data_IF_334405385088
#
_entry.id   IF_334405385088
#
_cell.length_a   1.000
_cell.length_b   1.000
_cell.length_c   1.000
_cell.angle_alpha   90.00
_cell.angle_beta   90.00
_cell.angle_gamma   90.00
#
_symmetry.space_group_name_H-M   'P 1'
#
loop_
_entity.id
_entity.type
_entity.pdbx_description
1 polymer ?
#
# COMPACT_ATOMS: atom_id res chain seq x y z
N UNK A 1 -6.98 -28.64 -6.39
CA UNK A 1 -7.94 -27.57 -6.41
C UNK A 1 -8.78 -27.60 -4.92
N UNK A 2 -8.89 -28.25 -3.96
CA UNK A 2 -10.00 -28.24 -2.68
C UNK A 2 -8.76 -26.93 -2.16
N UNK A 3 -7.73 -27.39 -1.76
CA UNK A 3 -6.81 -26.37 -0.70
C UNK A 3 -6.71 -24.90 -1.07
N UNK A 4 -7.57 -24.20 -2.31
CA UNK A 4 -7.45 -22.77 -2.85
C UNK A 4 -8.27 -22.24 -2.33
N UNK A 5 -9.44 -22.91 -2.28
CA UNK A 5 -10.87 -22.96 -1.73
C UNK A 5 -11.13 -22.18 -0.71
N UNK A 6 -9.75 -23.09 0.05
CA UNK A 6 -9.96 -22.78 1.67
C UNK A 6 -9.59 -21.36 2.54
N UNK A 7 -8.10 -20.73 1.34
CA UNK A 7 -7.71 -20.13 2.50
C UNK A 7 -8.13 -18.20 1.61
N UNK A 8 -9.47 -18.48 0.60
CA UNK A 8 -9.84 -17.33 0.45
C UNK A 8 -10.99 -16.98 0.62
N UNK A 9 -11.43 -17.94 1.58
CA UNK A 9 -12.50 -17.64 2.59
C UNK A 9 -12.00 -18.12 4.30
N UNK A 10 -11.17 -18.16 4.35
CA UNK A 10 -11.05 -17.91 5.66
C UNK A 10 -10.78 -16.04 6.34
N UNK A 11 -10.90 -15.48 7.57
CA UNK A 11 -10.76 -14.31 7.72
C UNK A 11 -9.32 -13.52 7.15
N UNK A 12 -8.21 -14.16 6.40
CA UNK A 12 -7.09 -13.62 6.43
C UNK A 12 -6.79 -13.50 4.81
N UNK A 13 -7.46 -14.23 4.05
CA UNK A 13 -7.17 -14.08 2.62
C UNK A 13 -8.53 -12.99 2.41
N UNK A 14 -9.85 -13.10 3.23
CA UNK A 14 -11.08 -12.08 2.84
C UNK A 14 -10.40 -10.88 3.34
N UNK A 15 -9.51 -10.60 4.03
CA UNK A 15 -8.84 -9.40 3.95
C UNK A 15 -7.92 -8.66 3.34
N UNK A 16 -7.06 -10.01 2.39
CA UNK A 16 -6.21 -9.41 1.77
C UNK A 16 -7.03 -9.16 0.09
N UNK A 17 -8.11 -9.87 -0.28
CA UNK A 17 -9.27 -9.31 -1.68
C UNK A 17 -9.44 -7.96 -1.23
N UNK A 18 -10.39 -7.93 0.01
CA UNK A 18 -10.65 -6.37 0.41
C UNK A 18 -9.66 -5.47 0.06
N UNK A 19 -8.30 -5.54 0.55
CA UNK A 19 -7.16 -4.91 0.18
C UNK A 19 -7.47 -4.58 -1.46
N UNK A 20 -6.74 -5.91 -1.69
CA UNK A 20 -6.41 -5.41 -3.42
C UNK A 20 -8.18 -4.90 -4.10
N UNK A 21 -9.26 -4.90 -3.22
CA UNK A 21 -10.19 -4.03 -4.13
C UNK A 21 -9.98 -2.92 -4.36
N UNK A 22 -9.58 -2.51 -2.85
CA UNK A 22 -9.68 -0.68 -2.33
C UNK A 22 -8.24 -0.46 -2.85
N UNK A 23 -7.25 -1.11 -3.12
CA UNK A 23 -6.41 -0.76 -4.07
C UNK A 23 -6.40 -0.11 -5.85
N UNK A 24 -7.73 -0.93 -6.04
CA UNK A 24 -8.55 -0.65 -6.97
C UNK A 24 -9.28 0.45 -7.54
N UNK A 25 -10.04 0.64 -6.30
CA UNK A 25 -10.78 1.39 -6.12
C UNK A 25 -9.84 3.04 -5.55
N UNK A 26 -8.87 2.80 -4.92
CA UNK A 26 -8.03 3.98 -5.32
C UNK A 26 -7.63 4.46 -6.58
N UNK A 27 -6.90 3.30 -7.27
CA UNK A 27 -6.51 3.78 -8.53
C UNK A 27 -7.98 4.53 -9.71
N UNK A 28 -8.99 3.88 -9.35
CA UNK A 28 -10.00 4.19 -10.45
C UNK A 28 -10.68 5.54 -9.49
N UNK A 29 -10.61 6.12 -8.19
CA UNK A 29 -10.68 7.36 -8.23
C UNK A 29 -11.20 8.58 -8.93
N UNK A 30 -11.79 9.17 -9.63
CA UNK A 30 -11.89 10.29 -10.20
C UNK A 30 -11.07 11.80 -9.73
N UNK A 31 -9.81 12.01 -10.65
CA UNK A 31 -8.78 12.81 -9.85
C UNK A 31 -9.70 14.73 -9.67
N UNK A 32 -10.42 14.95 -10.53
CA UNK A 32 -10.94 16.09 -9.75
C UNK A 32 -11.92 16.03 -9.43
N UNK A 33 -12.77 16.70 -8.41
CA UNK A 33 -14.31 16.38 -7.75
C UNK A 33 -14.43 17.68 -7.29
N UNK A 34 -13.43 18.12 -6.57
CA UNK A 34 -13.64 19.85 -5.91
C UNK A 34 -13.06 20.99 -7.12
N UNK A 35 -12.05 20.38 -8.17
CA UNK A 35 -11.80 21.13 -8.78
C UNK A 35 -10.28 21.35 -9.59
N UNK A 36 -9.62 22.14 -10.42
CA UNK A 36 -8.53 22.23 -10.98
C UNK A 36 -8.09 22.93 -9.91
N UNK A 37 -6.55 22.33 -9.31
CA UNK A 37 -5.23 22.75 -8.52
C UNK A 37 -5.18 23.99 -9.46
N UNK A 38 -5.13 25.37 -9.47
CA UNK A 38 -4.28 26.68 -9.86
C UNK A 38 -2.84 26.17 -9.74
N UNK A 39 -1.91 26.40 -10.62
CA UNK A 39 -0.54 26.74 -10.60
C UNK A 39 -0.31 27.39 -9.25
N UNK A 40 0.52 27.55 -7.97
CA UNK A 40 2.11 26.52 -8.79
C UNK A 40 1.56 25.09 -7.91
N UNK A 41 0.39 25.28 -7.84
CA UNK A 41 0.11 23.70 -6.63
C UNK A 41 0.08 22.41 -7.31
N UNK A 42 -0.47 22.69 -8.57
CA UNK A 42 -0.56 21.57 -9.79
C UNK A 42 0.64 20.70 -9.92
N UNK A 43 1.84 21.53 -9.60
CA UNK A 43 3.17 21.19 -10.57
C UNK A 43 3.96 20.30 -9.44
N UNK A 44 3.72 21.05 -8.24
CA UNK A 44 4.21 21.12 -6.48
C UNK A 44 3.80 19.51 -6.43
N UNK A 45 2.53 19.38 -6.48
CA UNK A 45 1.63 18.55 -6.21
C UNK A 45 1.87 16.73 -7.21
N UNK A 46 2.54 17.28 -8.49
CA UNK A 46 2.51 16.47 -9.07
C UNK A 46 4.10 16.06 -9.03
N UNK A 47 5.38 16.98 -8.90
CA UNK A 47 6.74 16.46 -8.46
C UNK A 47 6.64 15.64 -7.22
N UNK A 48 6.17 16.35 -6.29
CA UNK A 48 5.94 15.69 -4.53
C UNK A 48 5.32 13.77 -5.27
N UNK A 49 3.91 14.31 -5.23
CA UNK A 49 3.80 13.20 -5.25
C UNK A 49 4.21 11.86 -6.43
N UNK A 50 4.90 12.29 -7.71
CA UNK A 50 6.03 11.58 -8.20
C UNK A 50 7.10 10.49 -7.60
N UNK A 51 8.01 11.69 -6.89
CA UNK A 51 9.05 11.45 -5.87
C UNK A 51 8.54 10.37 -4.79
N UNK A 52 7.37 10.75 -4.07
CA UNK A 52 6.82 9.69 -3.01
C UNK A 52 6.22 8.43 -3.80
N UNK A 53 5.80 8.32 -4.91
CA UNK A 53 5.32 7.60 -5.40
C UNK A 53 6.30 6.42 -5.90
N UNK A 54 7.30 7.18 -6.60
CA UNK A 54 8.89 6.16 -6.52
C UNK A 54 9.73 5.71 -5.54
N UNK A 55 9.41 6.61 -4.13
CA UNK A 55 10.29 6.26 -3.15
C UNK A 55 9.25 5.41 -2.60
N UNK A 56 8.20 5.10 -2.52
CA UNK A 56 7.08 3.61 -1.87
C UNK A 56 7.37 2.51 -2.87
N UNK A 57 7.29 2.41 -4.00
CA UNK A 57 7.83 1.43 -5.14
C UNK A 57 9.17 1.03 -4.85
N UNK A 58 10.19 1.64 -4.40
CA UNK A 58 11.73 1.02 -4.30
C UNK A 58 11.49 0.33 -2.68
N UNK A 59 11.10 1.37 -1.84
CA UNK A 59 11.10 0.89 -0.21
C UNK A 59 10.47 -0.29 -0.40
N UNK A 60 9.23 -0.45 -0.91
CA UNK A 60 8.23 -1.60 -0.65
C UNK A 60 8.65 -2.79 -1.73
N UNK A 61 9.67 -2.09 -2.64
CA UNK A 61 10.42 -3.84 -3.42
C UNK A 61 11.44 -4.25 -2.72
N UNK A 62 12.29 -3.36 -2.36
CA UNK A 62 13.09 -3.62 -1.40
C UNK A 62 12.81 -4.53 -0.29
N UNK A 63 11.25 -4.33 0.84
CA UNK A 63 11.21 -4.43 2.16
C UNK A 63 10.89 -6.06 1.46
N UNK A 64 9.70 -6.26 0.18
CA UNK A 64 9.65 -7.23 -0.05
C UNK A 64 10.32 -8.18 -0.88
N UNK A 65 12.04 -8.11 -0.99
CA UNK A 65 12.74 -8.71 -1.33
C UNK A 65 13.39 -8.99 -0.39
N UNK A 66 13.98 -8.46 1.02
CA UNK A 66 14.10 -8.59 1.81
C UNK A 66 13.00 -9.33 2.76
N UNK A 67 12.17 -9.68 2.81
CA UNK A 67 11.02 -11.03 3.51
C UNK A 67 11.59 -11.85 2.69
N UNK A 68 11.39 -12.02 1.12
CA UNK A 68 11.85 -13.46 0.70
C UNK A 68 10.73 -14.35 0.91
N UNK A 69 11.34 -15.63 1.00
CA UNK A 69 10.53 -16.75 1.67
C UNK A 69 9.66 -16.75 2.79
N UNK A 70 10.14 -15.52 3.41
CA UNK A 70 8.71 -15.28 4.25
C UNK A 70 7.48 -14.24 4.19
N UNK A 71 7.75 -13.88 2.91
CA UNK A 71 6.52 -13.12 2.68
C UNK A 71 5.23 -13.84 2.73
N UNK A 72 4.53 -13.35 3.70
CA UNK A 72 2.91 -14.20 3.45
C UNK A 72 2.25 -12.71 3.34
N UNK A 73 1.55 -12.86 2.70
CA UNK A 73 -0.19 -11.70 2.79
C UNK A 73 -1.08 -12.16 4.13
N UNK A 74 -1.44 -13.51 4.24
CA UNK A 74 -2.46 -13.87 4.91
C UNK A 74 -2.19 -13.94 6.46
N UNK A 75 -3.08 -13.52 7.21
CA UNK A 75 -2.10 -13.59 8.13
C UNK A 75 -2.33 -14.91 9.14
N UNK A 76 -1.63 -15.78 8.90
CA UNK A 76 -1.39 -17.20 9.48
C UNK A 76 -0.02 -17.20 9.86
N UNK A 77 0.44 -17.33 10.84
CA UNK A 77 1.43 -17.58 11.50
C UNK A 77 2.34 -18.73 10.99
N UNK A 78 3.33 -18.90 10.05
CA UNK A 78 4.01 -19.64 9.63
C UNK A 78 4.64 -20.58 11.15
N UNK A 79 4.49 -21.59 10.63
CA UNK A 79 5.21 -22.67 11.74
C UNK A 79 6.66 -22.27 11.73
N UNK A 80 7.65 -21.80 10.80
CA UNK A 80 8.84 -21.93 11.02
C UNK A 80 9.11 -19.96 10.47
N UNK A 81 8.05 -18.88 10.38
CA UNK A 81 8.85 -17.75 10.34
C UNK A 81 9.77 -17.26 11.19
N UNK A 82 10.85 -16.67 10.60
CA UNK A 82 12.01 -16.94 10.87
C UNK A 82 11.92 -14.84 11.13
N UNK A 83 12.06 -14.35 12.77
CA UNK A 83 12.37 -12.81 12.76
C UNK A 83 13.39 -12.04 11.71
N UNK A 84 12.84 -11.45 10.80
CA UNK A 84 13.85 -10.65 9.91
C UNK A 84 13.48 -9.19 10.44
N UNK A 85 15.38 -9.17 10.75
CA UNK A 85 15.77 -7.27 11.61
C UNK A 85 16.47 -6.84 10.70
N UNK A 86 16.61 -7.55 9.10
CA UNK A 86 17.75 -6.73 8.25
C UNK A 86 16.63 -5.89 7.22
N UNK A 87 17.70 -4.71 6.78
CA UNK A 87 17.41 -4.09 5.93
C UNK A 87 16.14 -2.57 6.41
N UNK A 88 15.05 -2.64 6.11
CA UNK A 88 14.60 -1.32 6.56
C UNK A 88 13.36 -2.06 7.70
N UNK A 89 13.43 -3.20 8.22
CA UNK A 89 12.39 -4.08 9.15
C UNK A 89 13.73 -3.59 10.20
N UNK A 90 15.17 -3.36 10.20
CA UNK A 90 15.67 -2.56 11.65
C UNK A 90 15.48 -1.21 11.98
N UNK A 91 14.50 -0.32 10.86
CA UNK A 91 13.90 0.68 11.81
C UNK A 91 12.77 0.43 11.85
N UNK A 92 11.64 0.19 11.41
CA UNK A 92 10.26 0.08 11.26
C UNK A 92 9.69 -1.27 11.27
N UNK A 93 8.59 -1.51 11.80
CA UNK A 93 8.58 -3.36 12.22
C UNK A 93 7.52 -3.50 11.25
N UNK A 94 6.97 -2.21 10.15
CA UNK A 94 6.21 -2.50 8.85
C UNK A 94 6.58 -2.04 7.60
N UNK A 95 7.82 -1.72 6.96
CA UNK A 95 8.02 -0.70 6.80
C UNK A 95 7.48 -1.41 4.92
N UNK A 96 6.97 -2.39 5.23
CA UNK A 96 5.95 -2.57 3.54
C UNK A 96 4.74 -1.74 3.64
N UNK A 97 4.12 -2.04 5.01
CA UNK A 97 2.80 -0.87 5.02
C UNK A 97 2.80 0.57 4.64
N UNK A 98 3.86 1.09 5.35
CA UNK A 98 4.68 2.75 5.32
C UNK A 98 4.99 2.86 3.76
N UNK A 99 5.76 1.92 3.17
CA UNK A 99 5.75 2.16 1.81
C UNK A 99 4.57 2.03 0.46
N UNK A 100 3.54 1.06 1.18
CA UNK A 100 2.28 1.48 0.17
C UNK A 100 1.26 2.76 0.55
N UNK A 101 1.62 3.10 1.95
CA UNK A 101 0.49 4.71 2.26
C UNK A 101 1.42 5.51 1.59
N UNK A 102 3.20 6.01 1.58
CA UNK A 102 3.20 6.67 0.95
C UNK A 102 3.14 6.70 -0.51
N UNK A 103 3.08 5.48 -1.36
CA UNK A 103 3.37 5.31 -2.43
C UNK A 103 2.01 6.17 -3.35
N UNK A 104 0.69 5.37 -2.46
CA UNK A 104 -0.63 5.69 -2.92
C UNK A 104 -1.24 7.40 -2.74
N UNK A 105 -0.74 7.56 -1.38
CA UNK A 105 -0.51 8.84 -1.15
C UNK A 105 -0.39 10.21 -2.38
N UNK A 106 1.09 9.29 -2.61
CA UNK A 106 1.91 10.15 -3.78
C UNK A 106 1.50 9.66 -5.00
N UNK A 107 0.84 8.78 -5.91
CA UNK A 107 -0.17 8.37 -6.60
C UNK A 107 -1.40 9.23 -6.81
N UNK A 108 -2.10 9.74 -5.86
CA UNK A 108 -3.50 10.30 -5.28
C UNK A 108 -2.65 11.63 -5.63
N UNK A 109 -1.77 12.02 -5.47
CA UNK A 109 -1.34 13.87 -5.59
C UNK A 109 -0.74 13.88 -6.82
N UNK A 110 -0.04 12.69 -7.59
CA UNK A 110 0.61 13.01 -8.75
C UNK A 110 -0.28 12.92 -10.17
N UNK A 111 -2.07 12.09 -9.62
CA UNK A 111 -2.94 12.24 -10.78
C UNK A 111 -3.99 13.20 -10.25
N UNK A 112 -3.69 14.33 -9.23
CA UNK A 112 -4.72 15.05 -8.94
C UNK A 112 -5.68 14.25 -8.50
N UNK A 113 -5.76 13.16 -7.83
CA UNK A 113 -7.48 12.21 -7.54
C UNK A 113 -7.49 12.91 -6.14
N UNK A 114 -8.02 13.89 -5.77
CA UNK A 114 -8.43 14.30 -4.29
C UNK A 114 -9.47 13.02 -3.32
N UNK A 115 -10.33 12.44 -4.32
CA UNK A 115 -10.83 11.41 -3.34
C UNK A 115 -9.76 10.03 -2.87
N UNK A 116 -8.58 9.87 -4.08
CA UNK A 116 -7.89 8.81 -3.53
C UNK A 116 -7.37 9.11 -2.23
N UNK A 117 -6.83 10.19 -2.67
CA UNK A 117 -5.94 11.00 -1.07
C UNK A 117 -6.86 10.66 0.01
N UNK A 118 -8.14 10.72 -0.08
CA UNK A 118 -9.02 10.37 1.16
C UNK A 118 -9.21 9.15 1.42
N UNK A 119 -9.70 8.15 0.45
CA UNK A 119 -9.51 6.62 0.47
C UNK A 119 -8.24 6.28 0.94
N UNK A 120 -6.97 6.76 0.93
CA UNK A 120 -5.72 6.38 1.46
C UNK A 120 -5.79 6.60 3.19
N UNK A 121 -6.33 7.13 3.31
CA UNK A 121 -6.51 7.38 4.93
C UNK A 121 -7.35 6.10 5.64
N UNK A 122 -8.10 5.40 4.59
CA UNK A 122 -8.93 4.07 5.22
C UNK A 122 -7.60 3.14 5.27
N UNK A 123 -6.51 3.18 4.76
CA UNK A 123 -5.31 2.40 4.98
C UNK A 123 -4.75 2.18 6.28
N UNK A 124 -4.68 3.14 6.90
CA UNK A 124 -4.35 3.17 8.26
C UNK A 124 -4.73 2.20 9.44
N UNK A 125 -6.14 2.22 9.16
CA UNK A 125 -6.70 1.24 10.30
C UNK A 125 -6.27 -0.65 10.06
N UNK A 126 -6.33 -0.87 8.20
CA UNK A 126 -5.53 -1.70 7.71
C UNK A 126 -4.12 -2.49 8.36
N UNK A 127 -3.44 -1.11 8.61
CA UNK A 127 -2.10 -1.93 8.96
C UNK A 127 -1.59 -1.29 10.16
N UNK A 128 -2.19 -0.94 11.08
CA UNK A 128 -2.37 -0.85 12.72
C UNK A 128 -2.92 -1.84 13.43
N UNK A 129 -3.05 -3.05 12.18
CA UNK A 129 -3.75 -4.28 13.12
C UNK A 129 -3.04 -5.26 13.28
#
# INVERSE_FOLDING_TARGET
>A
MQQIRGWLIDKGGIYVVVQFIWFGVIWLAPGKIWGDWAAPWDTLGRIIGGVMTLYGLVIGGLATINLGRNLQAVPHPKENAVFVEKGAYRIVRHPIYSAIIIGWTGWSLFNNAELAVLLVLVLFPFFDI
#
